data_IF_673168674868
#
_entry.id   IF_673168674868
#
_cell.length_a   1.000
_cell.length_b   1.000
_cell.length_c   1.000
_cell.angle_alpha   90.00
_cell.angle_beta   90.00
_cell.angle_gamma   90.00
#
_symmetry.space_group_name_H-M   'P 1'
#
loop_
_entity.id
_entity.type
_entity.pdbx_description
1 polymer ?
#
# COMPACT_ATOMS: atom_id res chain seq x y z
N UNK A 1 44.14 29.18 6.48
CA UNK A 1 43.64 27.91 6.81
C UNK A 1 42.57 27.38 7.52
N UNK A 2 41.89 28.70 8.04
CA UNK A 2 40.44 28.39 8.47
C UNK A 2 39.10 27.82 7.31
N UNK A 3 39.54 28.46 6.04
CA UNK A 3 38.49 27.92 5.17
C UNK A 3 39.10 26.58 4.55
N UNK A 4 39.63 26.04 4.40
CA UNK A 4 39.94 24.87 3.70
C UNK A 4 39.71 23.86 5.01
N UNK A 5 39.95 23.70 6.06
CA UNK A 5 39.22 23.18 7.26
C UNK A 5 37.77 23.01 7.36
N UNK A 6 37.01 24.58 6.63
CA UNK A 6 35.66 24.43 6.69
C UNK A 6 35.38 23.88 5.61
N UNK A 7 35.87 24.12 4.27
CA UNK A 7 35.56 23.63 2.94
C UNK A 7 35.92 21.67 3.15
N UNK A 8 36.81 21.43 4.06
CA UNK A 8 36.50 20.10 4.19
C UNK A 8 35.71 19.48 4.53
N UNK A 9 35.51 20.37 5.84
CA UNK A 9 34.41 19.62 6.68
C UNK A 9 32.98 19.66 5.98
N UNK A 10 32.60 20.43 5.20
CA UNK A 10 31.26 20.55 4.63
C UNK A 10 31.80 19.55 3.55
N UNK A 11 32.30 19.65 2.67
CA UNK A 11 32.59 18.21 2.04
C UNK A 11 32.44 16.92 2.44
N UNK A 12 33.31 16.53 3.97
CA UNK A 12 32.84 14.86 4.63
C UNK A 12 31.58 15.30 5.15
N UNK A 13 30.73 16.06 5.36
CA UNK A 13 29.24 16.62 5.87
C UNK A 13 28.59 15.69 5.16
N UNK A 14 28.60 16.82 3.14
CA UNK A 14 27.81 16.34 2.25
C UNK A 14 27.91 15.01 1.73
N UNK A 15 29.17 14.66 1.46
CA UNK A 15 29.66 13.23 1.16
C UNK A 15 29.02 11.91 2.56
N UNK A 16 29.18 12.28 3.41
CA UNK A 16 28.20 11.53 4.64
C UNK A 16 26.81 11.39 4.16
N UNK A 17 25.89 12.84 4.22
CA UNK A 17 24.85 12.91 3.55
C UNK A 17 24.52 12.13 2.71
N UNK A 18 25.14 12.20 1.82
CA UNK A 18 24.71 11.49 0.06
C UNK A 18 25.05 9.73 0.38
N UNK A 19 25.82 9.74 1.31
CA UNK A 19 25.68 8.64 2.05
C UNK A 19 24.75 7.50 2.63
N UNK A 20 24.55 8.63 3.45
CA UNK A 20 23.47 8.01 4.74
C UNK A 20 21.82 8.17 4.38
N UNK A 21 21.73 9.12 3.64
CA UNK A 21 20.25 10.09 2.85
C UNK A 21 19.99 8.86 2.27
N UNK A 22 19.91 8.03 1.40
CA UNK A 22 19.66 6.79 0.69
C UNK A 22 19.61 5.68 1.28
N UNK A 23 20.12 5.38 2.37
CA UNK A 23 20.23 4.46 3.56
C UNK A 23 19.06 4.34 3.83
N UNK A 24 18.92 5.93 4.55
CA UNK A 24 17.42 5.80 5.72
C UNK A 24 16.32 6.22 5.09
N UNK A 25 16.20 6.41 3.65
CA UNK A 25 15.06 6.71 2.56
C UNK A 25 14.26 4.86 2.17
N UNK A 26 15.65 3.94 2.16
CA UNK A 26 15.14 2.76 1.74
C UNK A 26 14.64 2.20 2.96
N UNK A 27 14.97 2.53 4.08
CA UNK A 27 14.69 1.75 5.38
C UNK A 27 12.78 1.25 5.38
N UNK A 28 12.19 2.06 4.82
CA UNK A 28 10.95 1.82 4.49
C UNK A 28 10.18 1.15 3.23
N UNK A 29 11.28 0.27 2.45
CA UNK A 29 10.78 -0.44 1.59
C UNK A 29 9.66 -1.87 2.04
N UNK A 30 8.11 -1.35 2.64
CA UNK A 30 7.24 -2.42 2.47
C UNK A 30 7.14 -2.89 0.72
N UNK A 31 7.59 -4.32 0.75
CA UNK A 31 7.12 -4.90 -0.62
C UNK A 31 6.14 -4.34 -0.70
N UNK A 32 5.61 -3.16 -1.71
CA UNK A 32 4.84 -2.48 -2.45
C UNK A 32 2.98 -3.25 -2.32
N UNK A 33 3.46 -4.65 -2.61
CA UNK A 33 2.05 -5.35 -2.56
C UNK A 33 1.37 -5.03 -1.33
N UNK A 34 0.01 -4.04 -1.35
CA UNK A 34 -1.27 -4.24 -0.62
C UNK A 34 -1.83 -5.60 -0.66
N UNK A 35 -1.79 -6.24 0.96
CA UNK A 35 -2.75 -7.24 0.77
C UNK A 35 -4.28 -7.02 0.56
N UNK A 36 -4.66 -7.45 -0.67
CA UNK A 36 -6.00 -7.46 -1.60
C UNK A 36 -7.03 -8.18 -0.32
N UNK A 37 -6.45 -8.85 0.60
CA UNK A 37 -7.39 -9.22 1.33
C UNK A 37 -7.84 -8.76 3.07
N UNK A 38 -7.28 -7.91 3.42
CA UNK A 38 -7.56 -6.96 4.36
C UNK A 38 -7.66 -5.30 4.31
N UNK A 39 -8.17 -5.20 2.91
CA UNK A 39 -8.53 -4.24 2.36
C UNK A 39 -9.89 -3.75 2.80
N UNK A 40 -10.63 -2.63 3.17
CA UNK A 40 -11.62 -2.33 3.61
C UNK A 40 -13.19 -2.91 2.37
N UNK A 41 -14.18 -3.19 2.59
CA UNK A 41 -14.99 -3.13 1.83
C UNK A 41 -15.07 -1.59 0.98
N UNK A 42 -15.11 -1.42 -0.11
CA UNK A 42 -15.10 -0.10 -0.95
C UNK A 42 -16.06 0.29 -2.28
N UNK A 43 -17.40 0.86 -2.13
CA UNK A 43 -18.38 1.28 -2.51
C UNK A 43 -17.98 1.94 -3.90
N UNK A 44 -17.13 2.95 -3.77
CA UNK A 44 -16.69 3.58 -5.06
C UNK A 44 -17.52 5.17 -4.55
N UNK A 45 -17.21 5.77 -6.00
CA UNK A 45 -17.87 7.16 -6.24
C UNK A 45 -19.48 7.07 -6.57
N UNK A 46 -20.03 5.72 -7.22
CA UNK A 46 -20.90 6.02 -7.59
C UNK A 46 -21.88 5.23 -7.17
N UNK A 47 -23.33 5.46 -7.63
CA UNK A 47 -24.42 5.21 -6.81
C UNK A 47 -25.53 4.04 -7.52
N UNK A 48 -24.76 3.16 -7.90
CA UNK A 48 -25.48 2.20 -9.05
C UNK A 48 -24.97 1.01 -7.92
N UNK A 49 -26.66 0.17 -7.94
CA UNK A 49 -26.10 -1.72 -7.58
C UNK A 49 -26.01 -2.19 -8.25
N UNK A 50 -24.53 -3.43 -7.60
CA UNK A 50 -23.95 -4.30 -7.96
C UNK A 50 -23.37 -5.24 -6.78
N UNK A 51 -24.09 -6.63 -6.66
CA UNK A 51 -23.81 -6.97 -5.36
C UNK A 51 -22.71 -7.87 -5.62
N UNK A 52 -21.86 -7.75 -5.07
CA UNK A 52 -20.54 -7.84 -4.89
C UNK A 52 -20.08 -8.97 -3.28
N UNK A 53 -18.73 -9.75 -3.02
CA UNK A 53 -18.36 -10.38 -2.10
C UNK A 53 -17.01 -9.61 -1.78
N UNK A 54 -16.90 -8.71 -0.66
CA UNK A 54 -15.61 -8.29 0.35
C UNK A 54 -15.15 -9.68 1.28
N UNK A 55 -13.65 -9.76 1.63
CA UNK A 55 -13.26 -10.50 2.80
C UNK A 55 -13.44 -9.88 3.74
N UNK A 56 -13.88 -9.99 5.04
CA UNK A 56 -13.44 -9.41 6.02
C UNK A 56 -12.66 -9.64 6.84
N UNK A 57 -11.83 -10.36 6.84
CA UNK A 57 -10.83 -11.13 7.44
C UNK A 57 -11.11 -12.61 7.86
N UNK A 58 -12.18 -12.73 7.98
CA UNK A 58 -12.70 -14.16 8.58
C UNK A 58 -13.58 -14.90 7.31
N UNK A 59 -14.78 -14.37 6.73
CA UNK A 59 -15.44 -14.87 5.97
C UNK A 59 -15.82 -13.97 4.21
N UNK A 60 -16.40 -14.30 3.45
CA UNK A 60 -16.79 -13.19 2.08
C UNK A 60 -18.09 -12.82 2.61
N UNK A 61 -18.67 -11.89 2.93
CA UNK A 61 -19.56 -11.38 3.17
C UNK A 61 -19.99 -9.75 1.80
N UNK A 62 -21.61 -10.23 1.56
CA UNK A 62 -22.12 -9.46 0.51
C UNK A 62 -22.03 -7.93 0.56
N UNK A 63 -21.60 -6.90 -0.54
CA UNK A 63 -21.63 -5.76 -0.11
C UNK A 63 -21.77 -4.93 -1.72
N UNK A 64 -22.77 -3.62 -1.39
CA UNK A 64 -22.59 -2.99 -2.99
C UNK A 64 -21.71 -2.46 -2.96
N UNK A 65 -21.36 -2.43 -4.68
CA UNK A 65 -20.35 -1.90 -5.25
C UNK A 65 -21.39 -0.75 -6.26
N UNK A 66 -20.39 0.67 -6.25
CA UNK A 66 -20.89 1.76 -7.02
C UNK A 66 -20.67 1.89 -8.43
N UNK A 67 -19.67 0.48 -8.91
CA UNK A 67 -19.38 -0.03 -10.37
C UNK A 67 -17.55 1.34 -10.41
N UNK A 68 -17.49 2.29 -10.05
CA UNK A 68 -16.31 3.35 -10.34
C UNK A 68 -15.86 2.90 -9.21
N UNK A 69 -14.38 3.32 -9.23
CA UNK A 69 -13.31 3.07 -8.18
C UNK A 69 -13.75 2.35 -6.82
N UNK A 70 -13.23 2.53 -5.85
CA UNK A 70 -13.36 1.14 -4.87
C UNK A 70 -11.89 0.77 -4.83
N UNK A 71 -11.44 -0.39 -4.29
CA UNK A 71 -10.72 -0.98 -4.06
C UNK A 71 -10.18 -2.49 -4.97
N UNK A 72 -9.45 -3.52 -4.12
CA UNK A 72 -9.66 -5.01 -5.09
C UNK A 72 -10.43 -5.88 -4.25
N UNK A 73 -10.66 -5.72 -3.08
CA UNK A 73 -11.46 -6.40 -2.04
C UNK A 73 -13.13 -7.00 -2.58
N UNK A 74 -13.08 -6.82 -3.87
CA UNK A 74 -14.08 -7.08 -4.72
C UNK A 74 -14.33 -8.41 -5.82
N UNK A 75 -15.09 -9.22 -5.33
CA UNK A 75 -15.22 -10.44 -5.76
C UNK A 75 -16.46 -10.55 -6.58
N UNK A 76 -17.33 -11.17 -7.77
CA UNK A 76 -18.36 -11.66 -7.86
C UNK A 76 -18.67 -12.64 -7.83
N UNK A 77 -18.25 -13.81 -6.91
CA UNK A 77 -18.78 -14.86 -6.48
C UNK A 77 -18.12 -15.28 -4.90
N UNK A 78 -18.76 -15.45 -3.89
CA UNK A 78 -18.50 -16.05 -2.78
C UNK A 78 -17.53 -16.96 -3.33
N UNK A 79 -17.43 -18.04 -3.57
CA UNK A 79 -15.95 -18.72 -3.90
C UNK A 79 -15.26 -18.31 -4.53
N UNK A 80 -15.08 -17.28 -5.07
CA UNK A 80 -13.86 -16.67 -5.67
C UNK A 80 -13.50 -15.65 -4.81
N UNK A 81 -13.90 -15.14 -4.16
CA UNK A 81 -13.49 -14.43 -2.55
C UNK A 81 -12.82 -15.61 -1.56
N UNK A 82 -13.47 -16.17 -1.52
CA UNK A 82 -13.11 -17.28 -0.31
C UNK A 82 -11.70 -18.07 -0.94
N UNK A 83 -11.97 -18.83 -2.18
CA UNK A 83 -10.43 -19.30 -2.73
C UNK A 83 -9.41 -18.16 -3.02
N UNK A 84 -9.61 -16.96 -2.94
CA UNK A 84 -8.35 -15.70 -3.15
C UNK A 84 -7.90 -15.44 -1.36
N UNK A 85 -8.51 -15.03 -0.41
CA UNK A 85 -8.83 -15.05 0.71
C UNK A 85 -9.00 -15.64 1.85
N UNK A 86 -8.97 -17.66 1.61
CA UNK A 86 -9.79 -18.05 3.27
C UNK A 86 -8.36 -18.46 3.06
N UNK A 87 -7.25 -18.65 2.52
CA UNK A 87 -5.72 -18.95 2.32
C UNK A 87 -4.64 -18.26 2.86
N UNK A 88 -5.25 -16.81 2.86
CA UNK A 88 -4.12 -16.27 3.41
C UNK A 88 -3.95 -15.72 4.65
#
# INVERSE_FOLDING_TARGET
MGTARFLRAVLLLSVLLMVTFPALLSAEHHDGRVDICRLPSDSGDCLRFFEMWCFDGTTCTKFVYGGYGGNDNRFPTEKACMKRCAKA
#
